data_IF_032192056746
#
_entry.id   IF_032192056746
#
_cell.length_a   1.000
_cell.length_b   1.000
_cell.length_c   1.000
_cell.angle_alpha   90.00
_cell.angle_beta   90.00
_cell.angle_gamma   90.00
#
_symmetry.space_group_name_H-M   'P 1'
#
loop_
_entity.id
_entity.type
_entity.pdbx_description
1 polymer ?
#
# COMPACT_ATOMS: atom_id res chain seq x y z
N UNK A 1 27.45 14.00 36.65
CA UNK A 1 27.58 13.40 35.35
C UNK A 1 26.10 12.56 35.98
N UNK A 2 25.20 12.71 34.61
CA UNK A 2 24.18 12.05 34.72
C UNK A 2 24.13 10.25 34.20
N UNK A 3 24.35 9.19 34.50
CA UNK A 3 24.99 7.82 34.12
C UNK A 3 23.34 7.19 34.00
N UNK A 4 22.35 7.17 33.20
CA UNK A 4 21.70 6.67 32.82
C UNK A 4 21.15 6.36 31.45
N UNK A 5 20.46 4.97 30.85
CA UNK A 5 20.27 4.72 29.75
C UNK A 5 19.35 5.49 28.86
N UNK A 6 20.02 6.20 27.72
CA UNK A 6 19.19 7.23 26.79
C UNK A 6 17.45 6.65 26.68
N UNK A 7 16.83 7.46 27.01
CA UNK A 7 15.33 6.63 26.46
C UNK A 7 15.22 7.72 24.99
N UNK A 8 15.14 6.89 24.19
CA UNK A 8 14.20 7.25 22.93
C UNK A 8 12.90 7.20 22.91
N UNK A 9 12.02 8.48 22.51
CA UNK A 9 10.38 8.54 22.46
C UNK A 9 10.64 8.25 20.93
N UNK A 10 9.71 7.26 20.51
CA UNK A 10 9.04 7.24 19.18
C UNK A 10 8.47 9.23 18.74
N UNK A 11 8.85 9.67 17.85
CA UNK A 11 8.68 11.35 18.06
C UNK A 11 7.21 11.47 16.98
N UNK A 12 6.79 10.28 16.23
CA UNK A 12 5.40 10.40 15.48
C UNK A 12 4.60 8.57 15.08
N UNK A 13 3.59 8.60 15.33
CA UNK A 13 2.93 7.24 15.37
C UNK A 13 2.45 7.03 13.95
N UNK A 14 2.13 7.87 13.40
CA UNK A 14 1.86 8.18 11.66
C UNK A 14 2.92 8.42 10.83
N UNK A 15 3.80 8.14 10.87
CA UNK A 15 4.73 8.41 9.88
C UNK A 15 4.51 8.45 8.62
N UNK A 16 4.33 9.04 7.55
CA UNK A 16 3.87 9.15 6.01
C UNK A 16 5.12 8.08 5.14
N UNK A 17 4.41 6.94 4.72
CA UNK A 17 5.80 5.93 4.28
C UNK A 17 5.79 5.99 2.85
N UNK A 18 6.53 6.77 2.30
CA UNK A 18 6.61 6.66 0.64
C UNK A 18 7.10 5.22 -0.31
N UNK A 19 6.38 5.35 -0.96
CA UNK A 19 6.34 3.71 -1.63
C UNK A 19 6.72 4.46 -3.67
N UNK A 20 6.73 3.33 -4.27
CA UNK A 20 6.84 3.77 -5.84
C UNK A 20 5.27 2.80 -6.23
N UNK A 21 4.95 3.40 -7.21
CA UNK A 21 3.11 2.72 -7.68
C UNK A 21 3.75 2.66 -9.08
N UNK A 22 3.51 1.52 -9.92
CA UNK A 22 3.69 1.37 -11.51
C UNK A 22 2.36 1.05 -11.94
N UNK A 23 2.15 1.93 -13.00
CA UNK A 23 0.90 1.49 -14.01
C UNK A 23 1.21 1.15 -15.46
N UNK A 24 0.52 0.50 -15.70
CA UNK A 24 0.84 0.12 -16.91
C UNK A 24 -0.84 0.02 -17.91
N UNK A 25 -0.49 0.98 -18.69
CA UNK A 25 -1.97 1.48 -19.70
C UNK A 25 -1.83 1.36 -20.71
N UNK A 26 -2.76 1.15 -21.76
CA UNK A 26 -2.93 1.29 -23.10
C UNK A 26 -2.76 2.84 -23.53
N UNK A 27 -2.69 3.03 -24.78
CA UNK A 27 -3.14 4.64 -25.12
C UNK A 27 -3.89 4.90 -24.47
N UNK A 28 -5.81 4.75 -24.72
CA UNK A 28 -6.45 5.37 -24.08
C UNK A 28 -5.94 5.74 -22.29
N UNK A 29 -6.08 5.13 -21.61
CA UNK A 29 -5.44 4.74 -20.49
C UNK A 29 -4.38 5.77 -19.88
N UNK A 30 -3.34 6.07 -21.13
CA UNK A 30 -2.20 7.17 -20.46
C UNK A 30 -2.82 8.09 -20.85
N UNK A 31 -3.64 8.36 -21.97
CA UNK A 31 -4.26 9.79 -22.13
C UNK A 31 -4.89 10.29 -20.72
N UNK A 32 -5.58 9.32 -20.48
CA UNK A 32 -6.98 9.37 -19.23
C UNK A 32 -6.09 9.59 -17.56
N UNK A 33 -4.86 9.24 -17.78
CA UNK A 33 -3.84 9.67 -16.55
C UNK A 33 -3.40 10.37 -16.85
N UNK A 34 -3.01 11.27 -17.87
CA UNK A 34 -2.39 12.43 -17.57
C UNK A 34 -3.09 13.92 -17.70
N UNK A 35 -4.54 13.16 -17.90
CA UNK A 35 -5.67 14.23 -17.80
C UNK A 35 -5.90 14.46 -16.53
N UNK A 36 -6.13 12.86 -16.23
CA UNK A 36 -6.44 13.25 -14.54
C UNK A 36 -5.47 13.56 -13.23
N UNK A 37 -4.50 13.57 -13.70
CA UNK A 37 -2.96 14.02 -12.63
C UNK A 37 -3.20 15.50 -13.12
N UNK A 38 -3.21 16.03 -14.46
CA UNK A 38 -3.30 17.74 -14.28
C UNK A 38 -4.53 17.97 -13.76
N UNK A 39 -5.50 17.81 -13.99
CA UNK A 39 -6.64 18.49 -13.88
C UNK A 39 -7.46 18.04 -12.57
N UNK A 40 -7.22 17.07 -12.15
CA UNK A 40 -7.75 16.20 -10.67
C UNK A 40 -7.41 16.76 -9.82
N UNK A 41 -5.75 15.98 -9.51
CA UNK A 41 -4.92 15.98 -8.90
C UNK A 41 -3.66 17.30 -8.59
N UNK A 42 -4.28 18.50 -9.63
CA UNK A 42 -3.80 19.85 -9.34
C UNK A 42 -2.30 19.30 -9.55
N UNK A 43 -1.25 18.60 -10.61
CA UNK A 43 -0.32 18.30 -11.04
C UNK A 43 0.27 17.29 -9.57
N UNK A 44 -0.11 16.83 -9.13
CA UNK A 44 0.03 15.74 -7.68
C UNK A 44 0.15 16.56 -6.24
N UNK A 45 -0.17 17.68 -6.46
CA UNK A 45 -0.66 18.24 -5.21
C UNK A 45 -1.86 17.78 -4.75
N UNK A 46 -3.21 16.78 -5.04
CA UNK A 46 -4.08 17.11 -4.23
C UNK A 46 -3.78 15.27 -3.62
N UNK A 47 -4.39 14.80 -2.56
CA UNK A 47 -4.90 13.67 -2.22
C UNK A 47 -5.53 12.83 -3.19
N UNK A 48 -5.60 11.10 -3.14
CA UNK A 48 -6.43 10.64 -3.72
C UNK A 48 -6.27 9.07 -3.46
N UNK A 49 -7.64 8.42 -3.58
CA UNK A 49 -7.66 7.06 -3.14
C UNK A 49 -7.98 6.48 -4.01
N UNK A 50 -6.67 5.24 -3.69
CA UNK A 50 -6.65 3.80 -4.79
C UNK A 50 -6.46 2.35 -3.99
N UNK A 51 -7.22 1.71 -4.87
CA UNK A 51 -6.41 0.37 -3.97
C UNK A 51 -5.37 -0.05 -4.51
N UNK A 52 -4.22 -0.13 -3.58
CA UNK A 52 -2.73 -0.73 -3.93
C UNK A 52 -2.66 -1.65 -3.14
N UNK A 53 -1.90 -2.88 -3.44
CA UNK A 53 -1.68 -4.24 -2.99
C UNK A 53 -0.24 -4.08 -1.99
N UNK A 54 -0.56 -3.99 -0.58
CA UNK A 54 0.84 -4.15 0.27
C UNK A 54 1.01 -5.74 0.52
N UNK A 55 1.72 -5.85 1.83
CA UNK A 55 1.83 -6.88 2.57
C UNK A 55 0.85 -7.53 3.39
N UNK A 56 0.02 -6.44 3.48
CA UNK A 56 -1.29 -6.95 4.69
C UNK A 56 -2.50 -6.93 3.71
N UNK A 57 -1.91 -7.23 2.30
CA UNK A 57 -3.63 -7.37 1.28
C UNK A 57 -3.65 -6.19 0.13
N UNK A 58 -5.09 -6.52 -0.91
CA UNK A 58 -5.26 -5.69 -0.91
C UNK A 58 -6.18 -4.49 -0.48
N UNK A 59 -5.93 -3.61 -0.55
CA UNK A 59 -7.07 -2.01 0.38
C UNK A 59 -6.84 -0.97 -0.25
N UNK A 60 -7.73 -0.76 -0.25
CA UNK A 60 -8.23 1.53 -0.64
C UNK A 60 -6.96 2.09 0.43
N UNK A 61 -6.17 2.67 0.13
CA UNK A 61 -5.59 3.55 0.89
C UNK A 61 -5.56 5.04 -0.10
N UNK A 62 -5.57 6.29 1.17
CA UNK A 62 -5.34 7.79 0.63
C UNK A 62 -3.90 7.72 0.50
N UNK A 63 -3.17 8.56 -0.94
CA UNK A 63 -2.08 8.70 -0.98
C UNK A 63 -2.21 10.25 -1.88
N UNK A 64 -0.85 10.61 -2.09
CA UNK A 64 -0.57 11.67 -2.65
C UNK A 64 0.95 11.25 -3.53
N UNK A 65 1.03 12.51 -4.50
CA UNK A 65 2.35 12.07 -5.26
C UNK A 65 3.42 13.11 -4.54
N UNK A 66 4.76 12.75 -4.27
CA UNK A 66 5.38 13.59 -3.36
C UNK A 66 6.44 13.98 -4.87
N UNK A 67 6.15 13.61 -6.00
CA UNK A 67 7.39 14.08 -6.76
C UNK A 67 6.20 14.03 -8.42
N UNK A 68 6.83 14.27 -9.47
CA UNK A 68 6.14 13.93 -10.45
C UNK A 68 6.25 12.87 -11.14
N UNK A 69 5.47 12.06 -11.81
CA UNK A 69 5.54 10.41 -12.44
C UNK A 69 6.94 10.68 -13.47
N UNK A 70 7.36 9.30 -13.46
CA UNK A 70 8.26 8.96 -14.44
C UNK A 70 7.76 8.47 -15.70
N UNK A 71 7.85 8.51 -16.97
CA UNK A 71 7.61 7.84 -18.43
C UNK A 71 6.68 9.09 -19.02
N UNK A 72 6.01 9.13 -20.01
CA UNK A 72 5.08 7.69 -20.71
C UNK A 72 6.37 6.82 -20.95
N UNK A 73 7.09 5.50 -20.50
CA UNK A 73 7.97 4.83 -21.63
C UNK A 73 7.09 3.44 -22.06
N UNK A 74 7.70 3.23 -23.34
CA UNK A 74 6.72 1.98 -24.13
C UNK A 74 7.33 1.02 -23.24
N UNK A 75 6.67 -0.02 -23.17
CA UNK A 75 6.25 -1.61 -22.96
C UNK A 75 5.56 -2.31 -23.38
N UNK A 76 6.26 -3.57 -23.56
CA UNK A 76 5.52 -5.22 -24.16
C UNK A 76 4.53 -4.27 -25.28
N UNK A 77 5.40 -3.66 -26.17
CA UNK A 77 4.81 -2.98 -27.90
C UNK A 77 3.97 -1.87 -27.81
N UNK A 78 3.42 -2.24 -27.36
CA UNK A 78 1.36 -1.53 -26.86
C UNK A 78 1.04 -0.65 -25.39
N UNK A 79 1.83 -0.95 -24.56
CA UNK A 79 2.07 -0.22 -23.60
C UNK A 79 3.22 0.85 -23.19
N UNK A 80 2.47 1.45 -21.55
CA UNK A 80 2.70 2.47 -21.07
C UNK A 80 3.17 2.32 -19.62
N UNK A 81 4.87 2.11 -19.67
CA UNK A 81 4.83 2.33 -18.53
C UNK A 81 5.07 3.49 -17.55
N UNK A 82 4.10 4.22 -16.38
CA UNK A 82 4.16 5.11 -15.74
C UNK A 82 4.91 4.59 -14.02
N UNK A 83 5.70 5.20 -13.78
CA UNK A 83 5.86 5.36 -12.29
C UNK A 83 6.09 6.20 -11.62
N UNK A 84 5.53 6.56 -10.21
CA UNK A 84 5.91 7.58 -9.20
C UNK A 84 5.83 7.51 -8.01
N UNK A 85 6.74 8.07 -7.10
CA UNK A 85 6.96 8.14 -6.00
C UNK A 85 5.53 8.36 -5.26
N UNK A 86 4.93 8.01 -4.13
CA UNK A 86 3.88 8.24 -3.47
C UNK A 86 3.73 8.53 -2.05
N UNK A 87 2.98 9.41 -1.60
CA UNK A 87 3.20 8.90 -0.22
C UNK A 87 1.64 8.24 0.44
N UNK A 88 1.53 7.13 0.87
CA UNK A 88 0.43 6.85 1.98
C UNK A 88 0.32 7.87 2.89
N UNK A 89 -0.73 8.37 3.50
CA UNK A 89 -1.47 8.66 4.29
C UNK A 89 -1.47 7.84 6.15
N UNK A 90 -1.50 6.59 6.17
CA UNK A 90 -1.07 5.38 6.91
C UNK A 90 -0.41 4.19 6.15
N UNK A 91 0.79 3.67 7.02
CA UNK A 91 1.54 3.18 6.82
C UNK A 91 0.71 1.25 7.00
N UNK A 92 0.87 0.72 5.96
CA UNK A 92 0.08 -0.53 5.32
C UNK A 92 0.91 -1.44 6.78
N UNK A 93 0.40 -1.64 8.03
CA UNK A 93 0.79 -2.35 8.65
C UNK A 93 -0.32 -3.38 9.25
N UNK A 94 0.07 -4.53 9.80
CA UNK A 94 -0.51 -6.14 10.64
C UNK A 94 -1.21 -4.59 12.06
N UNK A 95 -2.10 -5.02 12.85
CA UNK A 95 -2.57 -4.54 13.63
C UNK A 95 -1.71 -4.59 14.52
N UNK A 96 -1.69 -3.27 15.33
CA UNK A 96 -0.51 -3.21 16.83
C UNK A 96 -0.79 -4.62 17.93
N UNK A 97 0.25 -4.72 18.26
CA UNK A 97 0.35 -5.94 18.85
C UNK A 97 0.66 -6.76 18.43
N UNK A 98 0.69 -6.86 16.79
CA UNK A 98 0.79 -8.55 16.44
C UNK A 98 2.11 -9.07 15.99
N UNK A 99 3.45 -7.61 16.50
CA UNK A 99 4.78 -8.26 15.97
C UNK A 99 5.18 -8.66 17.67
N UNK A 100 4.48 -8.63 18.40
CA UNK A 100 4.41 -10.04 19.34
C UNK A 100 4.64 -11.25 18.92
N UNK A 101 4.09 -11.78 18.01
CA UNK A 101 3.54 -13.27 17.61
C UNK A 101 3.61 -12.97 15.83
N UNK A 102 5.32 -12.49 15.85
CA UNK A 102 5.21 -13.49 14.19
C UNK A 102 4.99 -14.74 13.40
N UNK A 103 5.03 -15.38 14.77
CA UNK A 103 4.62 -17.09 14.06
C UNK A 103 3.63 -16.98 13.64
N UNK A 104 2.51 -16.59 14.25
CA UNK A 104 0.95 -16.09 13.78
C UNK A 104 0.65 -15.77 12.36
N UNK A 105 1.80 -14.40 12.27
CA UNK A 105 1.16 -13.59 10.99
C UNK A 105 2.22 -14.57 9.77
N UNK A 106 3.38 -15.06 9.93
CA UNK A 106 3.66 -16.08 9.01
C UNK A 106 2.54 -17.53 8.86
N UNK A 107 2.16 -17.93 9.75
CA UNK A 107 1.21 -19.43 10.14
C UNK A 107 -0.03 -18.57 9.86
N UNK A 108 -0.69 -18.06 9.55
CA UNK A 108 -2.01 -17.60 9.12
C UNK A 108 -2.73 -17.93 8.92
N UNK A 109 -2.26 -18.77 7.61
CA UNK A 109 -3.00 -19.88 7.00
C UNK A 109 -3.24 -21.17 7.17
N UNK A 110 -2.06 -21.40 8.24
CA UNK A 110 -2.91 -22.69 8.60
C UNK A 110 -3.62 -22.68 9.66
N UNK A 111 -3.99 -21.71 9.88
CA UNK A 111 -5.24 -21.39 10.93
C UNK A 111 -6.40 -21.68 10.32
N UNK A 112 -6.60 -21.18 8.89
CA UNK A 112 -7.45 -20.85 8.27
C UNK A 112 -7.89 -22.56 7.41
N UNK A 113 -6.64 -23.01 7.30
CA UNK A 113 -6.81 -24.75 7.00
C UNK A 113 -7.47 -25.28 8.08
N UNK A 114 -6.74 -25.09 9.56
CA UNK A 114 -7.17 -26.00 10.53
C UNK A 114 -8.08 -25.72 10.71
N UNK A 115 -9.22 -24.87 10.54
CA UNK A 115 -10.52 -24.41 10.94
C UNK A 115 -11.34 -24.81 9.98
N UNK A 116 -11.25 -24.53 8.92
CA UNK A 116 -11.75 -25.31 7.65
C UNK A 116 -12.19 -27.21 7.36
N UNK A 117 -10.48 -27.67 8.40
CA UNK A 117 -10.90 -29.00 8.49
C UNK A 117 -11.62 -29.47 9.72
N UNK A 118 -11.39 -29.02 10.47
CA UNK A 118 -11.94 -29.20 11.72
C UNK A 118 -13.18 -28.86 12.44
N UNK A 119 -13.83 -27.60 11.89
CA UNK A 119 -14.52 -26.95 12.14
C UNK A 119 -16.01 -27.98 12.13
N UNK A 120 -16.99 -27.96 13.00
CA UNK A 120 -17.90 -28.68 12.61
C UNK A 120 -18.90 -28.74 11.62
N UNK A 121 -18.73 -29.06 10.71
CA UNK A 121 -20.01 -28.69 9.14
C UNK A 121 -21.09 -28.37 9.63
N UNK A 122 -21.81 -26.95 10.26
CA UNK A 122 -23.15 -27.09 10.35
C UNK A 122 -24.07 -27.05 9.10
N UNK A 123 -24.34 -28.33 8.83
CA UNK A 123 -24.82 -28.46 7.46
C UNK A 123 -25.92 -28.82 8.36
N UNK A 124 -27.40 -27.88 7.97
CA UNK A 124 -28.72 -27.39 8.17
C UNK A 124 -29.28 -28.38 7.04
N UNK A 125 -29.92 -29.17 7.51
CA UNK A 125 -30.93 -29.30 6.29
C UNK A 125 -32.27 -28.06 6.30
#
# INVERSE_FOLDING_TARGET
MVTGRAKQRRAYTSTPTQTDMAWIFNDAQAQAFEAWFRDVLSDGAAWFNIPLLTPVGLKNYVCRFTDIYKGPTPEGGFYWRYTAPVELWERPLPPAGWGHYPEWIVGSSLLDIALNKEWPKHDAD
#
